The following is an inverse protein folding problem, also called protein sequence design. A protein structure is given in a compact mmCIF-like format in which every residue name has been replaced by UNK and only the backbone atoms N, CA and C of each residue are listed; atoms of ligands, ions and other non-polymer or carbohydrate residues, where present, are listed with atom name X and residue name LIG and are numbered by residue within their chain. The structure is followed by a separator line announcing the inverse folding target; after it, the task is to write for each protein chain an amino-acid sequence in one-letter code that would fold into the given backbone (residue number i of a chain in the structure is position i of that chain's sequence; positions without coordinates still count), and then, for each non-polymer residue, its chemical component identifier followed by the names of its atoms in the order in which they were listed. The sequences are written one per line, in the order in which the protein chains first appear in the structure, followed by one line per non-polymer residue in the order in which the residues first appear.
data_IF_382952995055
#
_entry.id   IF_382952995055
#
_cell.length_a   1.000
_cell.length_b   1.000
_cell.length_c   1.000
_cell.angle_alpha   90.00
_cell.angle_beta   90.00
_cell.angle_gamma   90.00
#
_symmetry.space_group_name_H-M   'P 1'
#
loop_
_entity.id
_entity.type
_entity.pdbx_description
1 polymer ?
#
# COMPACT_ATOMS: atom_id res chain seq x y z
N UNK A 1 -39.81 19.90 -13.82
CA UNK A 1 -38.97 18.88 -14.69
C UNK A 1 -39.57 18.09 -15.02
N UNK A 2 -39.83 17.08 -16.03
CA UNK A 2 -40.27 16.02 -16.03
C UNK A 2 -38.83 14.66 -15.73
N UNK A 3 -38.78 14.04 -14.11
CA UNK A 3 -37.68 13.09 -14.32
C UNK A 3 -37.61 12.48 -15.86
N UNK A 4 -36.50 12.78 -16.42
CA UNK A 4 -35.78 11.71 -17.15
C UNK A 4 -36.16 10.00 -16.92
N UNK A 5 -36.97 9.54 -17.48
CA UNK A 5 -37.11 7.85 -17.37
C UNK A 5 -35.72 7.51 -17.40
N UNK A 6 -35.10 7.08 -15.91
CA UNK A 6 -33.76 6.02 -15.72
C UNK A 6 -33.93 4.96 -15.68
N UNK A 7 -33.79 3.47 -17.16
CA UNK A 7 -33.83 2.56 -17.03
C UNK A 7 -32.95 2.28 -16.23
N UNK A 8 -33.48 1.01 -15.25
CA UNK A 8 -33.12 0.56 -13.94
C UNK A 8 -32.07 -0.68 -14.45
N UNK A 9 -30.59 -0.99 -13.62
CA UNK A 9 -29.73 -1.76 -14.02
C UNK A 9 -31.19 -3.24 -13.87
N UNK A 10 -31.55 -4.18 -14.11
CA UNK A 10 -31.93 -5.31 -13.85
C UNK A 10 -31.20 -6.66 -13.99
N UNK A 11 -29.72 -6.33 -14.16
CA UNK A 11 -28.95 -7.69 -14.44
C UNK A 11 -27.60 -7.69 -13.65
N UNK A 12 -26.67 -8.15 -13.49
CA UNK A 12 -25.75 -8.72 -12.71
C UNK A 12 -24.76 -8.04 -13.80
N UNK A 13 -23.73 -7.06 -13.35
CA UNK A 13 -22.79 -7.07 -14.14
C UNK A 13 -21.56 -8.03 -13.67
N UNK A 14 -20.89 -8.38 -14.34
CA UNK A 14 -19.76 -9.93 -14.25
C UNK A 14 -18.61 -8.83 -13.60
N UNK A 15 -18.18 -8.74 -12.44
CA UNK A 15 -16.84 -7.92 -12.28
C UNK A 15 -15.73 -8.59 -13.02
N UNK A 16 -14.92 -7.79 -13.61
CA UNK A 16 -13.68 -7.79 -14.27
C UNK A 16 -12.66 -7.58 -13.02
N UNK A 17 -11.37 -8.32 -13.56
CA UNK A 17 -10.08 -8.72 -12.92
C UNK A 17 -9.70 -6.72 -12.61
N UNK A 18 -8.93 -6.54 -11.26
CA UNK A 18 -8.63 -5.27 -10.95
C UNK A 18 -6.96 -5.20 -12.61
N UNK A 19 -7.24 -4.04 -12.77
CA UNK A 19 -6.35 -3.11 -13.67
C UNK A 19 -5.31 -2.61 -12.96
N UNK A 20 -3.78 -2.69 -13.69
CA UNK A 20 -2.35 -2.45 -12.84
C UNK A 20 -2.71 -1.05 -11.82
N UNK A 21 -3.66 0.13 -12.85
CA UNK A 21 -3.60 1.32 -11.19
C UNK A 21 -4.44 0.87 -10.19
N UNK A 22 -5.26 -0.14 -9.89
CA UNK A 22 -5.79 -0.47 -9.25
C UNK A 22 -4.80 -1.72 -8.35
N UNK A 23 -3.95 -1.87 -8.55
CA UNK A 23 -3.29 -2.99 -8.03
C UNK A 23 -2.06 -2.60 -7.22
N UNK A 24 -1.83 -1.00 -7.66
CA UNK A 24 -0.35 -0.62 -6.80
C UNK A 24 -0.39 -1.02 -5.17
N UNK A 25 -1.48 -0.83 -4.94
CA UNK A 25 -1.83 -1.13 -3.53
C UNK A 25 -2.60 -1.73 -2.85
N UNK A 26 -2.69 -2.54 -1.89
CA UNK A 26 -3.20 -4.14 -1.07
C UNK A 26 -4.21 -2.87 0.02
N UNK A 27 -5.94 -3.04 -0.90
CA UNK A 27 -6.75 -2.31 0.34
C UNK A 27 -7.65 -3.24 0.36
N UNK A 28 -8.77 -3.85 2.14
CA UNK A 28 -9.24 -4.63 1.94
C UNK A 28 -10.53 -4.07 1.18
N UNK A 29 -11.51 -5.14 0.89
CA UNK A 29 -12.85 -5.39 -0.04
C UNK A 29 -12.88 -4.25 -1.10
N UNK A 30 -12.17 -4.11 -1.90
CA UNK A 30 -11.86 -2.87 -2.90
C UNK A 30 -13.13 -3.50 -3.97
N UNK A 31 -13.97 -2.67 -4.14
CA UNK A 31 -15.13 -3.17 -5.53
C UNK A 31 -14.69 -3.12 -6.91
N UNK A 32 -14.75 -3.44 -7.69
CA UNK A 32 -14.77 -3.99 -8.94
C UNK A 32 -14.99 -2.65 -9.73
N UNK A 33 -14.06 -1.90 -10.62
CA UNK A 33 -14.41 -0.77 -11.28
C UNK A 33 -15.12 -0.68 -12.13
N UNK A 34 -15.39 -1.64 -12.88
CA UNK A 34 -16.20 -2.02 -14.09
C UNK A 34 -17.86 -1.96 -14.10
N UNK A 35 -18.22 -2.70 -12.45
CA UNK A 35 -19.01 -2.71 -11.95
C UNK A 35 -19.38 -0.88 -11.43
N UNK A 36 -18.48 -0.47 -10.65
CA UNK A 36 -19.05 1.19 -10.38
C UNK A 36 -19.35 2.08 -11.84
N UNK A 37 -18.25 1.50 -12.93
CA UNK A 37 -18.56 2.10 -13.87
C UNK A 37 -19.66 2.86 -14.42
N UNK A 38 -20.36 1.46 -14.45
CA UNK A 38 -21.75 0.84 -15.03
C UNK A 38 -22.63 1.62 -14.24
N UNK A 39 -22.96 1.66 -13.09
CA UNK A 39 -23.90 2.08 -12.38
C UNK A 39 -23.71 4.04 -12.66
N UNK A 40 -22.26 4.50 -12.56
CA UNK A 40 -22.32 6.38 -12.53
C UNK A 40 -22.84 6.14 -14.04
N UNK A 41 -22.09 5.48 -15.27
CA UNK A 41 -22.81 5.71 -16.39
C UNK A 41 -24.28 5.55 -16.55
N UNK A 42 -25.21 5.08 -15.93
CA UNK A 42 -26.60 4.79 -16.12
C UNK A 42 -27.07 5.52 -15.14
N UNK A 43 -27.18 5.85 -14.12
CA UNK A 43 -27.46 6.93 -13.43
C UNK A 43 -26.76 8.53 -13.34
N UNK A 44 -26.33 9.01 -14.10
CA UNK A 44 -25.24 9.91 -14.03
C UNK A 44 -25.61 10.69 -15.82
N UNK A 45 -25.18 12.05 -15.68
CA UNK A 45 -24.75 12.53 -16.91
C UNK A 45 -23.44 13.49 -17.15
N UNK A 46 -22.42 13.34 -18.12
CA UNK A 46 -21.30 13.82 -18.09
C UNK A 46 -21.59 15.33 -17.52
N UNK A 47 -20.64 16.54 -16.60
CA UNK A 47 -20.84 16.60 -15.62
C UNK A 47 -21.02 17.12 -14.22
N UNK A 48 -21.74 15.42 -14.61
CA UNK A 48 -22.50 15.52 -12.78
C UNK A 48 -21.85 14.85 -11.77
N UNK A 49 -21.75 15.30 -10.74
CA UNK A 49 -21.21 15.07 -9.08
C UNK A 49 -21.87 13.81 -8.78
N UNK A 50 -20.94 12.91 -8.40
CA UNK A 50 -20.98 11.59 -8.20
C UNK A 50 -20.25 11.68 -6.68
N UNK A 51 -21.27 11.41 -5.64
CA UNK A 51 -20.31 11.19 -4.26
C UNK A 51 -20.21 9.91 -3.95
N UNK A 52 -19.07 9.81 -2.88
CA UNK A 52 -19.18 8.16 -2.08
C UNK A 52 -18.64 8.77 -0.77
N UNK A 53 -19.24 8.44 0.00
CA UNK A 53 -18.70 8.88 1.66
C UNK A 53 -18.20 7.96 2.18
N UNK A 54 -17.71 7.05 1.51
CA UNK A 54 -16.90 5.65 2.31
C UNK A 54 -15.89 5.05 1.27
N UNK A 55 -15.25 5.96 0.62
CA UNK A 55 -14.52 5.98 -0.66
C UNK A 55 -13.63 4.71 -0.99
N UNK A 56 -12.93 4.44 0.77
CA UNK A 56 -11.82 3.04 0.62
C UNK A 56 -10.85 3.42 -0.80
N UNK A 57 -10.21 2.44 -0.99
CA UNK A 57 -9.48 2.74 -1.96
C UNK A 57 -9.67 3.63 -3.48
N UNK A 58 -10.46 4.22 -3.70
CA UNK A 58 -11.57 5.07 -4.54
C UNK A 58 -12.01 5.14 -5.52
N UNK A 59 -12.46 3.32 -6.14
CA UNK A 59 -13.04 3.26 -6.98
C UNK A 59 -13.93 4.29 -8.02
N UNK A 60 -14.91 4.79 -7.03
CA UNK A 60 -15.91 5.56 -7.39
C UNK A 60 -15.79 6.97 -7.76
N UNK A 61 -14.86 7.40 -7.18
CA UNK A 61 -14.13 9.42 -7.31
C UNK A 61 -13.40 9.04 -8.47
N UNK A 62 -12.73 8.12 -8.53
CA UNK A 62 -11.47 7.83 -9.62
C UNK A 62 -12.30 7.39 -10.72
N UNK A 63 -13.31 6.43 -10.96
CA UNK A 63 -14.50 6.12 -12.47
C UNK A 63 -15.07 6.98 -12.91
N UNK A 64 -15.79 8.08 -11.74
CA UNK A 64 -16.53 9.25 -12.52
C UNK A 64 -16.20 10.05 -13.00
N UNK A 65 -14.52 10.52 -12.15
CA UNK A 65 -14.19 11.11 -13.44
C UNK A 65 -13.42 10.61 -14.78
N UNK A 66 -13.00 9.67 -14.71
CA UNK A 66 -13.00 9.11 -16.07
C UNK A 66 -14.00 8.90 -16.99
N UNK A 67 -15.43 8.75 -16.67
CA UNK A 67 -16.32 8.86 -17.39
C UNK A 67 -16.83 10.37 -17.68
N UNK A 68 -15.98 11.47 -17.57
CA UNK A 68 -16.15 13.03 -17.50
C UNK A 68 -17.17 13.45 -16.21
N UNK A 69 -17.84 12.79 -15.37
CA UNK A 69 -18.50 13.23 -14.17
C UNK A 69 -17.42 13.99 -13.25
N UNK A 70 -17.46 14.54 -12.08
CA UNK A 70 -17.09 15.32 -11.18
C UNK A 70 -16.67 14.08 -9.52
N UNK A 71 -15.62 13.41 -9.26
CA UNK A 71 -15.74 12.56 -8.44
C UNK A 71 -15.58 13.09 -6.87
N UNK A 72 -16.18 13.09 -5.80
CA UNK A 72 -16.09 13.27 -4.48
C UNK A 72 -15.95 11.82 -3.94
N UNK A 73 -15.03 11.72 -2.98
CA UNK A 73 -14.21 10.83 -2.37
C UNK A 73 -14.23 11.16 -1.11
N UNK A 74 -15.19 10.15 0.23
CA UNK A 74 -14.76 11.02 2.02
C UNK A 74 -15.25 9.48 2.21
N UNK A 75 -13.46 10.01 3.12
CA UNK A 75 -13.09 8.39 4.20
C UNK A 75 -12.83 9.39 5.83
N UNK A 76 -13.61 8.28 6.57
CA UNK A 76 -12.80 8.87 8.02
C UNK A 76 -11.21 8.00 7.84
N UNK A 77 -11.08 6.90 7.18
CA UNK A 77 -9.44 6.50 7.21
C UNK A 77 -8.71 7.01 6.24
N UNK A 78 -7.37 7.73 6.66
CA UNK A 78 -6.11 8.71 6.21
C UNK A 78 -5.72 7.79 4.96
N UNK A 79 -5.33 6.40 5.29
CA UNK A 79 -5.02 6.04 4.09
C UNK A 79 -6.01 5.69 3.13
N UNK A 80 -7.08 5.59 3.05
CA UNK A 80 -8.15 5.05 1.63
C UNK A 80 -8.20 6.81 0.59
N UNK A 81 -8.10 7.80 1.59
CA UNK A 81 -8.08 9.07 0.95
C UNK A 81 -7.00 9.61 0.04
N UNK A 82 -5.76 9.19 1.10
CA UNK A 82 -3.91 8.89 0.41
C UNK A 82 -3.78 7.59 -0.63
N UNK A 83 -4.40 6.90 -0.48
CA UNK A 83 -4.84 5.58 -1.63
C UNK A 83 -5.19 6.25 -3.18
N UNK A 84 -6.44 6.35 -3.11
CA UNK A 84 -7.30 7.31 -3.87
C UNK A 84 -6.94 8.16 -4.52
N UNK A 85 -5.69 9.26 -3.95
CA UNK A 85 -5.12 10.29 -4.52
C UNK A 85 -3.82 9.44 -5.19
N UNK A 86 -3.03 8.97 -4.82
CA UNK A 86 -1.91 8.54 -5.04
C UNK A 86 -2.15 7.63 -6.86
N UNK A 87 -3.16 6.83 -6.68
CA UNK A 87 -3.77 6.32 -7.92
C UNK A 87 -4.17 7.20 -8.91
N UNK A 88 -5.11 8.31 -8.47
CA UNK A 88 -5.46 9.07 -9.34
C UNK A 88 -4.98 10.45 -9.88
N UNK A 89 -3.44 10.58 -9.03
CA UNK A 89 -3.46 11.98 -9.66
C UNK A 89 -2.01 11.52 -10.73
N UNK A 90 -1.73 12.43 -12.04
CA UNK A 90 -1.00 11.97 -12.52
C UNK A 90 0.30 12.73 -12.71
N UNK A 91 1.21 11.64 -12.89
CA UNK A 91 2.62 11.47 -12.66
C UNK A 91 3.48 11.42 -13.29
N UNK A 92 4.62 12.14 -14.29
CA UNK A 92 5.55 11.54 -15.14
C UNK A 92 6.64 10.04 -14.75
N UNK A 93 6.44 9.61 -15.43
CA UNK A 93 6.79 8.20 -15.36
C UNK A 93 8.69 8.64 -15.57
N UNK A 94 9.37 9.19 -16.39
CA UNK A 94 10.39 9.42 -16.19
C UNK A 94 10.82 9.85 -15.10
N UNK A 95 10.08 11.14 -14.41
CA UNK A 95 10.07 11.68 -12.89
C UNK A 95 10.38 10.83 -11.78
N UNK A 96 9.38 9.36 -11.62
CA UNK A 96 9.33 8.40 -11.39
C UNK A 96 11.00 7.66 -11.83
N UNK A 97 11.08 7.27 -12.77
CA UNK A 97 12.50 6.95 -12.71
C UNK A 97 13.57 7.55 -12.56
N UNK A 98 13.66 8.61 -12.37
CA UNK A 98 15.17 9.37 -12.16
C UNK A 98 15.30 9.43 -11.10
N UNK A 99 13.99 9.40 -10.31
CA UNK A 99 13.95 9.70 -8.55
C UNK A 99 13.88 8.18 -8.23
N UNK A 100 13.85 7.28 -8.73
CA UNK A 100 13.83 5.63 -8.48
C UNK A 100 15.81 5.78 -8.12
N UNK A 101 16.50 5.66 -9.42
CA UNK A 101 18.06 5.94 -9.30
C UNK A 101 18.05 6.73 -8.57
N UNK A 102 17.96 7.68 -7.74
CA UNK A 102 18.54 8.51 -6.78
C UNK A 102 18.44 7.92 -5.58
N UNK A 103 16.94 7.52 -5.38
CA UNK A 103 17.05 6.69 -3.99
C UNK A 103 17.99 5.54 -4.01
N UNK A 104 17.76 4.54 -4.77
CA UNK A 104 18.87 3.06 -5.38
C UNK A 104 20.35 3.82 -4.89
N UNK A 105 20.91 4.80 -5.48
CA UNK A 105 22.04 4.79 -5.26
C UNK A 105 22.95 5.45 -4.37
N UNK A 106 21.65 6.03 -3.18
CA UNK A 106 21.74 5.91 -1.79
C UNK A 106 21.38 5.72 -0.41
N UNK A 107 20.96 4.28 -1.20
CA UNK A 107 20.53 2.92 -0.04
C UNK A 107 20.65 1.83 -0.45
N UNK A 108 20.66 1.33 -1.54
CA UNK A 108 20.65 -0.23 -2.03
C UNK A 108 21.71 -0.90 -1.16
N UNK A 109 22.90 -0.31 -1.55
CA UNK A 109 23.86 -1.14 -0.87
C UNK A 109 23.92 -1.24 0.71
N UNK A 110 23.57 -0.18 1.39
CA UNK A 110 23.79 -0.43 2.69
C UNK A 110 22.78 -1.73 2.61
N UNK A 111 21.29 -1.65 2.42
CA UNK A 111 20.76 -2.44 2.56
C UNK A 111 21.08 -4.10 2.39
N UNK A 112 21.49 -4.43 0.92
CA UNK A 112 21.96 -5.37 0.72
C UNK A 112 23.31 -5.67 1.66
N UNK A 113 24.43 -5.29 1.94
CA UNK A 113 24.84 -5.23 2.90
C UNK A 113 24.80 -6.63 4.16
N UNK A 114 22.81 -5.98 4.43
CA UNK A 114 22.33 -6.89 5.55
C UNK A 114 21.79 -8.36 5.15
N UNK A 115 21.91 -8.31 3.54
CA UNK A 115 21.63 -9.65 3.20
C UNK A 115 22.72 -10.47 2.33
N UNK A 116 23.52 -9.91 2.75
CA UNK A 116 25.00 -10.96 2.11
C UNK A 116 24.85 -12.77 2.41
N UNK A 117 25.12 -13.39 1.54
CA UNK A 117 25.66 -15.05 1.53
C UNK A 117 26.49 -15.66 1.19
N UNK A 118 27.32 -16.79 1.40
CA UNK A 118 28.28 -17.17 0.49
C UNK A 118 27.56 -18.84 -0.08
N UNK A 119 27.55 -18.58 -1.38
CA UNK A 119 27.42 -20.02 -2.43
C UNK A 119 27.55 -20.73 -1.58
N UNK A 120 26.70 -22.30 -1.31
CA UNK A 120 27.08 -23.64 -0.96
C UNK A 120 27.53 -24.00 -1.93
N UNK A 121 27.79 -24.03 -3.38
CA UNK A 121 27.92 -24.66 -4.63
C UNK A 121 29.49 -24.06 -4.87
N UNK A 122 29.63 -22.65 -4.81
CA UNK A 122 30.84 -21.90 -5.46
C UNK A 122 31.65 -21.42 -4.16
N UNK A 123 31.37 -21.60 -3.36
CA UNK A 123 32.06 -20.29 -2.52
C UNK A 123 31.65 -19.01 -2.43
N UNK A 124 31.77 -18.32 -3.65
CA UNK A 124 31.44 -17.18 -3.90
C UNK A 124 30.04 -16.72 -3.06
N UNK A 125 30.00 -15.00 -3.23
CA UNK A 125 29.25 -14.21 -2.83
C UNK A 125 27.84 -14.22 -3.52
N UNK A 126 27.00 -14.16 -2.50
CA UNK A 126 25.38 -14.70 -3.11
C UNK A 126 24.81 -13.52 -2.08
N UNK A 127 23.72 -13.21 -2.95
CA UNK A 127 22.95 -12.21 -2.02
C UNK A 127 20.91 -12.83 -1.65
N UNK A 128 20.68 -13.02 -0.45
CA UNK A 128 19.61 -13.54 0.37
C UNK A 128 18.92 -12.83 -0.11
N UNK A 129 18.00 -13.60 -0.83
CA UNK A 129 16.44 -13.53 -1.79
C UNK A 129 15.37 -13.16 -0.13
N UNK A 130 15.15 -14.22 0.60
CA UNK A 130 14.60 -14.83 1.76
C UNK A 130 15.08 -15.66 2.99
N UNK A 131 14.58 -15.44 3.88
CA UNK A 131 15.07 -16.03 4.97
C UNK A 131 13.81 -16.65 5.86
N UNK A 132 13.63 -18.34 6.10
CA UNK A 132 12.75 -18.56 6.68
C UNK A 132 12.92 -18.71 8.20
N UNK A 133 11.99 -18.55 8.88
CA UNK A 133 12.36 -18.39 10.34
C UNK A 133 11.31 -19.64 11.13
N UNK A 134 11.75 -19.96 12.15
CA UNK A 134 10.87 -20.66 12.96
C UNK A 134 11.01 -20.07 14.39
N UNK A 135 10.53 -19.31 14.67
CA UNK A 135 10.42 -18.20 15.51
C UNK A 135 11.61 -17.31 16.08
N UNK A 136 12.61 -17.35 16.72
CA UNK A 136 13.78 -16.89 16.41
C UNK A 136 14.58 -17.73 15.60
N UNK A 137 14.55 -18.62 15.00
CA UNK A 137 15.77 -19.59 14.42
C UNK A 137 15.19 -19.52 12.76
N UNK A 138 16.62 -18.84 12.27
CA UNK A 138 16.47 -18.79 11.24
C UNK A 138 16.97 -20.75 10.28
N UNK A 139 16.11 -20.95 9.62
CA UNK A 139 16.21 -22.49 9.61
C UNK A 139 15.86 -22.39 8.21
N UNK A 140 16.17 -21.79 6.70
CA UNK A 140 16.17 -21.83 5.19
C UNK A 140 16.79 -20.31 4.90
N UNK A 141 17.76 -20.55 3.86
CA UNK A 141 17.86 -18.97 3.23
C UNK A 141 17.60 -19.34 1.78
N UNK A 142 17.21 -19.08 0.62
CA UNK A 142 16.93 -18.56 -0.47
C UNK A 142 17.62 -17.80 -0.79
N UNK A 143 18.88 -17.65 -1.85
CA UNK A 143 19.64 -17.02 -2.01
C UNK A 143 19.82 -16.82 -3.97
N UNK A 144 20.30 -15.77 -4.45
CA UNK A 144 20.92 -15.57 -5.93
C UNK A 144 22.09 -15.60 -5.70
N UNK A 145 23.01 -16.45 -6.86
CA UNK A 145 24.48 -16.63 -6.93
C UNK A 145 25.01 -15.64 -7.88
N UNK A 146 25.34 -15.09 -8.32
CA UNK A 146 25.87 -13.82 -9.39
C UNK A 146 26.82 -15.18 -9.99
N UNK A 147 27.59 -15.47 -9.12
CA UNK A 147 28.87 -16.32 -10.05
C UNK A 147 27.62 -17.76 -10.87
N UNK A 148 27.10 -18.33 -10.10
CA UNK A 148 26.32 -19.55 -10.75
C UNK A 148 25.26 -19.00 -11.62
N UNK A 149 24.75 -17.85 -11.69
CA UNK A 149 23.65 -17.14 -12.57
C UNK A 149 22.58 -18.16 -12.01
N UNK A 150 22.41 -18.93 -10.83
CA UNK A 150 21.01 -19.27 -10.48
C UNK A 150 20.34 -18.98 -9.01
N UNK A 151 19.10 -18.97 -8.57
CA UNK A 151 18.49 -19.25 -7.47
C UNK A 151 18.80 -20.44 -6.79
N UNK A 152 19.48 -20.69 -5.46
CA UNK A 152 19.70 -21.94 -4.46
C UNK A 152 19.14 -21.37 -3.28
N UNK A 153 18.99 -22.33 -2.74
CA UNK A 153 18.58 -22.66 -1.16
C UNK A 153 19.83 -23.07 -0.44
N UNK A 154 19.90 -22.78 0.98
CA UNK A 154 20.79 -23.96 1.87
C UNK A 154 20.32 -23.42 3.22
N UNK A 155 20.94 -24.30 4.54
CA UNK A 155 20.74 -24.03 5.52
C UNK A 155 21.78 -23.18 6.24
N UNK A 156 20.93 -21.87 7.05
CA UNK A 156 22.34 -20.88 7.78
C UNK A 156 23.45 -21.70 8.47
N UNK A 157 24.73 -21.28 7.80
CA UNK A 157 26.14 -21.58 8.40
C UNK A 157 26.66 -20.65 9.26
N UNK A 158 27.45 -20.64 9.79
CA UNK A 158 28.57 -19.85 10.57
C UNK A 158 28.14 -18.51 10.10
N UNK A 159 28.73 -18.31 9.21
CA UNK A 159 28.93 -16.68 8.77
C UNK A 159 27.19 -16.10 8.82
N UNK A 160 26.94 -16.49 7.95
CA UNK A 160 25.13 -16.28 8.00
C UNK A 160 24.18 -16.17 9.70
N UNK A 161 24.92 -17.27 10.21
CA UNK A 161 24.06 -16.73 11.87
C UNK A 161 24.72 -15.80 12.49
N UNK A 162 26.34 -14.96 12.23
CA UNK A 162 27.49 -14.39 12.66
C UNK A 162 26.84 -13.08 12.06
N UNK A 163 25.99 -13.25 10.79
CA UNK A 163 25.67 -12.14 10.41
C UNK A 163 24.14 -11.57 11.13
N UNK A 164 23.24 -12.51 11.41
CA UNK A 164 22.39 -12.40 12.17
C UNK A 164 22.36 -11.81 13.64
N UNK A 165 23.22 -12.45 14.21
CA UNK A 165 23.85 -12.39 15.60
C UNK A 165 23.84 -10.52 15.49
N UNK A 166 24.97 -10.15 14.43
CA UNK A 166 25.60 -8.25 14.27
C UNK A 166 24.25 -7.64 14.14
N UNK A 167 23.36 -7.79 13.14
CA UNK A 167 22.33 -7.30 12.79
C UNK A 167 21.15 -6.89 14.12
N UNK A 168 20.99 -8.32 14.87
CA UNK A 168 20.50 -7.70 16.24
C UNK A 168 21.11 -6.82 16.93
N UNK A 169 22.12 -6.88 17.07
CA UNK A 169 23.08 -5.78 18.15
C UNK A 169 23.01 -4.20 17.25
N UNK A 170 22.37 -3.88 16.16
CA UNK A 170 22.89 -2.78 15.44
C UNK A 170 21.75 -2.28 16.24
N UNK A 171 21.64 -0.49 16.16
CA UNK A 171 21.11 0.74 16.65
C UNK A 171 20.53 0.54 14.81
N UNK A 172 19.15 1.11 15.42
CA UNK A 172 18.07 1.42 14.15
C UNK A 172 18.81 2.41 13.53
N UNK A 173 18.65 2.98 12.53
CA UNK A 173 19.88 4.15 12.13
C UNK A 173 18.94 5.49 11.83
N UNK A 174 17.63 5.30 11.60
CA UNK A 174 16.37 6.63 11.41
C UNK A 174 15.74 6.14 11.88
N UNK A 175 14.42 7.15 11.11
CA UNK A 175 13.70 7.28 12.58
C UNK A 175 12.28 5.90 12.27
N UNK A 176 11.39 5.78 13.24
CA UNK A 176 10.61 4.29 12.54
C UNK A 176 9.25 4.23 13.56
N UNK A 177 8.18 4.00 13.49
CA UNK A 177 7.19 4.02 13.94
C UNK A 177 7.24 3.13 15.05
N UNK A 178 6.78 3.59 16.32
CA UNK A 178 6.83 2.68 17.38
C UNK A 178 5.25 2.74 17.69
N UNK A 179 4.21 2.80 17.30
CA UNK A 179 2.55 3.27 17.59
C UNK A 179 1.95 1.80 18.22
N UNK A 180 1.23 1.91 19.27
CA UNK A 180 1.16 0.42 20.19
C UNK A 180 -0.34 0.50 18.71
N UNK A 181 -0.27 -1.04 18.48
CA UNK A 181 -1.56 -1.70 17.92
C UNK A 181 -2.40 -1.70 18.99
N UNK A 182 -3.13 -0.49 19.06
CA UNK A 182 -4.11 -0.49 20.12
C UNK A 182 -5.41 0.73 19.70
N UNK A 183 -6.53 0.82 19.99
CA UNK A 183 -6.96 2.18 19.66
C UNK A 183 -7.84 2.16 20.66
N UNK A 184 -7.53 3.83 20.95
CA UNK A 184 -8.24 4.34 22.58
C UNK A 184 -7.97 3.67 23.99
N UNK A 185 -6.87 3.25 23.68
CA UNK A 185 -6.40 2.48 25.02
C UNK A 185 -6.37 0.78 24.96
N UNK A 186 -7.82 0.49 23.91
CA UNK A 186 -7.90 -0.74 23.71
C UNK A 186 -6.89 -1.53 22.71
N UNK A 187 -6.84 -2.78 22.78
CA UNK A 187 -5.79 -3.44 22.04
C UNK A 187 -7.08 -3.73 20.62
N UNK A 188 -6.13 -4.25 20.25
CA UNK A 188 -6.56 -4.38 18.40
C UNK A 188 -7.50 -5.90 18.51
N UNK A 189 -8.57 -6.09 18.66
CA UNK A 189 -9.43 -6.73 18.42
C UNK A 189 -8.92 -8.02 17.62
N UNK A 190 -8.57 -7.72 16.58
CA UNK A 190 -7.52 -9.08 15.53
C UNK A 190 -6.01 -8.44 15.59
N UNK A 191 -5.36 -8.28 17.06
CA UNK A 191 -4.13 -8.31 16.84
C UNK A 191 -3.15 -9.02 16.62
N UNK A 192 -2.07 -9.04 17.39
CA UNK A 192 -1.22 -10.28 16.87
C UNK A 192 -1.19 -11.61 18.00
N UNK A 193 -2.05 -11.29 19.24
CA UNK A 193 -2.05 -12.07 20.16
C UNK A 193 -0.81 -12.47 21.05
N UNK A 194 0.24 -11.74 20.82
CA UNK A 194 1.23 -12.05 21.45
C UNK A 194 1.57 -10.93 21.85
N UNK A 195 1.54 -10.59 23.74
CA UNK A 195 2.29 -9.94 24.67
C UNK A 195 3.47 -9.26 24.11
N UNK A 196 4.19 -10.16 23.50
CA UNK A 196 5.35 -9.09 23.67
C UNK A 196 5.14 -8.23 21.80
N UNK A 197 4.21 -8.29 21.09
CA UNK A 197 4.80 -8.10 20.21
C UNK A 197 2.94 -6.94 20.17
N UNK A 198 3.25 -5.83 20.64
CA UNK A 198 2.28 -4.60 20.77
C UNK A 198 2.47 -3.20 20.08
N UNK A 199 3.35 -3.28 19.40
CA UNK A 199 3.79 -1.96 18.37
C UNK A 199 4.33 -2.39 17.15
N UNK A 200 4.02 -1.88 16.12
CA UNK A 200 3.87 -1.61 14.66
C UNK A 200 5.67 -1.42 14.48
N UNK A 201 6.73 -1.44 14.94
CA UNK A 201 8.49 -1.88 15.16
C UNK A 201 8.65 -3.20 15.16
N UNK A 202 7.47 -3.70 16.16
CA UNK A 202 8.24 -5.26 16.53
C UNK A 202 7.09 -5.72 15.34
N UNK A 203 6.55 -5.57 14.83
CA UNK A 203 6.01 -6.78 13.59
C UNK A 203 6.94 -6.57 12.83
N UNK A 204 7.93 -6.31 12.68
CA UNK A 204 9.43 -6.60 11.97
C UNK A 204 10.61 -7.32 12.67
N UNK A 205 11.23 -8.13 12.23
CA UNK A 205 12.75 -8.62 12.29
C UNK A 205 13.44 -7.20 12.08
N UNK A 206 14.60 -7.21 13.49
CA UNK A 206 15.71 -6.05 13.54
C UNK A 206 16.24 -5.76 12.24
N UNK A 207 16.35 -7.08 10.85
CA UNK A 207 17.10 -6.95 10.18
C UNK A 207 15.83 -6.26 8.87
N UNK A 208 14.42 -6.49 9.04
CA UNK A 208 13.66 -5.71 7.99
C UNK A 208 13.42 -5.03 8.77
N UNK A 209 13.43 -4.15 10.01
CA UNK A 209 13.17 -2.89 10.38
C UNK A 209 14.32 -1.67 10.13
N UNK A 210 15.69 -2.09 10.31
CA UNK A 210 16.61 -1.44 9.63
C UNK A 210 16.66 -0.87 8.47
N UNK A 211 16.30 -1.94 7.19
CA UNK A 211 16.53 -1.70 6.01
C UNK A 211 15.24 -1.22 5.70
N UNK A 212 14.08 -0.92 5.89
CA UNK A 212 13.12 -0.05 6.11
C UNK A 212 13.06 1.14 6.29
N UNK A 213 13.91 1.44 7.64
CA UNK A 213 14.74 3.04 7.93
C UNK A 213 15.34 3.41 7.43
N UNK A 214 16.38 2.84 6.49
CA UNK A 214 17.05 3.06 5.26
C UNK A 214 16.21 3.90 4.18
N UNK A 215 15.33 3.14 3.50
CA UNK A 215 14.60 3.25 2.62
C UNK A 215 13.77 4.94 2.72
N UNK A 216 12.82 4.54 3.53
CA UNK A 216 11.92 5.71 4.01
C UNK A 216 12.87 7.17 4.68
N UNK A 217 14.21 7.00 5.00
CA UNK A 217 14.99 8.33 5.25
C UNK A 217 15.11 8.42 3.52
N UNK A 218 15.80 7.55 3.13
CA UNK A 218 15.77 8.05 1.42
C UNK A 218 15.00 8.86 0.57
N UNK A 219 13.77 8.37 1.14
CA UNK A 219 12.70 8.93 0.21
C UNK A 219 12.00 10.07 1.06
N UNK A 220 12.14 10.35 2.31
CA UNK A 220 12.36 11.69 3.13
C UNK A 220 13.19 12.65 2.05
N UNK A 221 13.86 12.48 1.83
CA UNK A 221 15.10 13.76 0.58
C UNK A 221 14.75 13.59 -0.50
N UNK A 222 13.96 13.36 -1.11
CA UNK A 222 12.87 13.47 -2.52
C UNK A 222 12.78 14.95 -1.88
N UNK A 223 13.21 16.01 -3.26
CA UNK A 223 12.32 17.46 -2.90
C UNK A 223 11.52 17.47 -3.58
N UNK A 224 10.82 16.92 -4.47
CA UNK A 224 9.81 16.95 -5.32
C UNK A 224 8.37 16.32 -4.44
N UNK A 225 7.44 17.49 -3.62
CA UNK A 225 6.44 16.67 -2.95
C UNK A 225 5.55 15.24 -3.75
N UNK A 226 4.74 16.09 -4.62
CA UNK A 226 4.12 14.50 -5.38
C UNK A 226 5.25 13.37 -6.10
N UNK A 227 6.67 13.55 -6.46
CA UNK A 227 7.47 12.33 -6.18
C UNK A 227 7.57 11.88 -4.97
N UNK A 228 7.67 12.73 -3.92
CA UNK A 228 8.21 12.17 -2.64
C UNK A 228 6.67 11.14 -2.26
N UNK A 229 5.53 11.72 -2.52
CA UNK A 229 4.31 11.14 -2.54
C UNK A 229 4.23 9.70 -2.48
N UNK A 230 4.67 9.75 -4.03
CA UNK A 230 4.00 8.21 -4.70
C UNK A 230 5.13 7.06 -3.89
N UNK A 231 6.65 7.49 -3.94
CA UNK A 231 7.47 7.06 -3.10
C UNK A 231 7.25 6.18 -1.52
N UNK A 232 6.54 7.38 -1.34
CA UNK A 232 5.71 6.99 0.28
C UNK A 232 4.44 5.54 0.37
N UNK A 233 3.90 5.91 -0.76
CA UNK A 233 2.56 5.33 -1.62
C UNK A 233 3.57 3.76 -1.52
N UNK A 234 4.62 3.54 -2.48
CA UNK A 234 5.30 2.10 -3.08
C UNK A 234 5.86 1.74 -1.84
N UNK A 235 6.78 2.37 -0.96
CA UNK A 235 7.03 2.30 0.46
C UNK A 235 6.11 1.44 1.37
N UNK A 236 4.56 2.08 1.16
CA UNK A 236 3.62 1.53 2.13
C UNK A 236 3.26 -0.15 1.59
N UNK A 237 3.04 0.06 -0.02
CA UNK A 237 2.20 -0.79 -0.22
C UNK A 237 3.10 -2.23 0.01
N UNK A 238 4.58 -1.98 0.03
CA UNK A 238 5.32 -3.52 0.08
C UNK A 238 5.48 -3.50 1.62
N UNK A 239 5.51 -2.41 2.81
CA UNK A 239 5.96 -2.63 3.51
C UNK A 239 5.11 -3.98 4.62
N UNK A 240 4.30 -4.08 4.10
CA UNK A 240 3.41 -5.19 5.20
C UNK A 240 4.40 -7.23 4.78
N UNK A 241 4.59 -6.90 3.36
CA UNK A 241 5.32 -8.22 2.86
C UNK A 241 6.96 -7.90 3.33
N UNK A 242 7.47 -7.09 4.42
CA UNK A 242 8.80 -6.98 4.95
C UNK A 242 8.30 -7.37 6.33
N UNK A 243 7.44 -7.90 6.62
CA UNK A 243 6.82 -8.15 8.17
C UNK A 243 7.28 -9.56 8.69
N UNK A 244 6.55 -9.82 10.04
CA UNK A 244 6.74 -11.26 10.20
C UNK A 244 5.24 -11.64 9.90
N UNK A 245 4.46 -11.10 9.33
CA UNK A 245 3.03 -11.17 9.23
C UNK A 245 3.01 -12.47 8.05
N UNK A 246 4.25 -12.87 7.07
CA UNK A 246 4.29 -13.85 6.14
C UNK A 246 4.67 -15.03 6.09
N UNK A 247 3.95 -15.81 5.89
CA UNK A 247 3.54 -17.14 6.39
C UNK A 247 4.91 -18.05 5.27
N UNK A 248 5.54 -19.10 5.43
CA UNK A 248 6.43 -19.43 4.59
C UNK A 248 4.94 -20.65 3.62
N UNK A 249 5.35 -20.53 2.88
CA UNK A 249 4.47 -21.41 1.51
C UNK A 249 5.06 -22.74 0.86
N UNK A 250 4.68 -23.44 0.99
CA UNK A 250 4.77 -25.03 0.72
C UNK A 250 5.80 -24.81 -0.95
N UNK A 251 4.62 -24.27 -1.75
CA UNK A 251 4.56 -24.84 -2.90
C UNK A 251 5.47 -23.67 -3.51
N UNK A 252 5.59 -22.26 -2.91
CA UNK A 252 6.25 -21.30 -3.16
C UNK A 252 7.33 -20.53 -2.23
N UNK A 253 8.21 -20.91 -2.34
CA UNK A 253 9.00 -20.51 -0.89
C UNK A 253 9.91 -19.37 -0.90
N UNK A 254 9.52 -18.99 -1.98
CA UNK A 254 10.24 -17.79 -2.15
C UNK A 254 9.37 -16.38 -2.11
N UNK A 255 7.79 -17.12 -2.06
CA UNK A 255 7.08 -15.50 -1.67
C UNK A 255 6.12 -15.82 -0.80
N UNK A 256 5.52 -15.08 -0.56
CA UNK A 256 4.54 -14.78 0.86
C UNK A 256 3.46 -13.58 0.60
N UNK A 257 2.88 -13.28 1.18
CA UNK A 257 1.54 -12.65 1.64
C UNK A 257 1.08 -12.25 2.75
N UNK A 258 0.52 -10.79 3.15
CA UNK A 258 -0.21 -10.97 4.39
C UNK A 258 -1.13 -11.35 4.33
N UNK A 259 -1.53 -12.67 4.91
CA UNK A 259 -2.24 -14.20 4.65
C UNK A 259 -3.96 -13.96 5.36
N UNK A 260 -3.75 -13.16 6.19
CA UNK A 260 -5.06 -12.77 7.32
C UNK A 260 -5.41 -11.35 7.17
N UNK A 261 -6.71 -10.62 7.68
CA UNK A 261 -6.87 -9.71 7.46
C UNK A 261 -6.61 -8.66 9.13
N UNK A 262 -5.67 -9.28 9.71
CA UNK A 262 -5.15 -9.25 11.11
C UNK A 262 -3.72 -9.41 11.19
N UNK A 263 -3.52 -9.16 12.31
CA UNK A 263 -1.91 -8.72 12.82
C UNK A 263 -1.43 -9.78 13.03
N UNK A 264 -1.68 -10.76 12.65
CA UNK A 264 -1.05 -12.16 13.08
C UNK A 264 0.03 -12.86 12.78
N UNK A 265 0.77 -13.08 13.87
CA UNK A 265 2.57 -13.78 12.84
C UNK A 265 2.61 -14.67 13.13
N UNK A 266 2.55 -16.33 12.50
CA UNK A 266 2.84 -17.72 12.51
C UNK A 266 4.52 -17.71 12.64
N UNK A 267 3.72 -18.89 13.62
CA UNK A 267 5.23 -19.54 13.78
C UNK A 267 6.34 -19.39 12.98
N UNK A 268 6.25 -19.58 12.06
CA UNK A 268 7.03 -20.26 10.55
C UNK A 268 6.69 -19.09 9.48
N UNK A 269 8.04 -17.92 9.64
CA UNK A 269 7.45 -17.11 9.11
C UNK A 269 8.86 -16.67 7.78
N UNK A 270 8.47 -15.87 6.52
CA UNK A 270 9.67 -15.41 5.70
C UNK A 270 9.96 -14.06 5.95
N UNK A 271 11.01 -14.05 6.12
CA UNK A 271 11.57 -12.38 6.18
C UNK A 271 12.24 -12.54 4.67
N UNK A 272 11.71 -11.34 3.91
CA UNK A 272 12.34 -10.98 2.93
C UNK A 272 13.28 -9.85 2.52
N UNK A 273 14.30 -9.74 1.32
CA UNK A 273 14.98 -8.40 1.02
C UNK A 273 14.67 -7.97 0.59
N UNK A 274 14.19 -6.40 1.51
CA UNK A 274 13.43 -5.12 1.74
C UNK A 274 13.94 -4.61 0.33
N UNK A 275 15.17 -4.44 -0.03
CA UNK A 275 15.20 -3.93 -1.31
C UNK A 275 14.45 -4.40 -2.40
N UNK A 276 14.39 -5.68 -3.00
CA UNK A 276 13.72 -6.48 -3.67
C UNK A 276 12.44 -6.40 -3.88
N UNK A 277 11.80 -5.74 -2.52
CA UNK A 277 10.34 -6.12 -2.25
C UNK A 277 10.01 -3.96 -2.71
N UNK A 278 11.08 -3.31 -2.41
CA UNK A 278 10.81 -1.79 -3.01
C UNK A 278 11.33 -2.17 -4.49
N UNK A 279 12.09 -2.57 -5.15
CA UNK A 279 12.08 -2.45 -6.10
C UNK A 279 11.11 -2.69 -6.75
N UNK A 280 10.27 -4.19 -6.71
CA UNK A 280 9.13 -4.38 -7.17
C UNK A 280 8.22 -3.53 -6.38
N UNK A 281 8.03 -3.38 -5.82
CA UNK A 281 7.00 -1.94 -5.76
C UNK A 281 6.97 -0.72 -6.14
N UNK A 282 7.88 -0.83 -7.13
CA UNK A 282 8.28 0.20 -8.51
C UNK A 282 8.11 -0.14 -9.59
N UNK A 283 8.41 -1.46 -9.89
CA UNK A 283 8.99 -1.75 -11.04
C UNK A 283 8.41 -3.42 -11.48
N UNK A 284 8.21 -3.66 -10.22
CA UNK A 284 7.02 -5.35 -10.69
C UNK A 284 5.88 -4.49 -11.29
N UNK A 285 5.27 -6.25 -11.28
CA UNK A 285 3.90 -6.30 -12.59
C UNK A 285 2.52 -4.92 -11.67
N UNK A 286 2.82 -5.18 -10.20
CA UNK A 286 1.99 -4.01 -9.12
C UNK A 286 2.93 -3.26 -8.77
N UNK A 287 3.67 -2.69 -9.53
CA UNK A 287 4.51 -1.61 -8.94
C UNK A 287 4.13 -0.08 -9.65
N UNK A 288 4.42 0.73 -9.04
CA UNK A 288 4.12 2.29 -9.36
C UNK A 288 3.95 2.83 -10.71
N UNK A 289 5.02 2.21 -11.69
CA UNK A 289 5.37 2.35 -12.90
C UNK A 289 4.30 1.73 -14.06
N UNK A 290 4.21 0.43 -13.79
CA UNK A 290 2.78 0.04 -14.42
C UNK A 290 1.39 0.53 -13.85
N UNK A 291 1.36 0.74 -13.02
CA UNK A 291 0.03 1.40 -12.47
C UNK A 291 -0.68 2.64 -12.53
N UNK A 292 0.45 3.47 -12.29
CA UNK A 292 0.50 5.06 -13.27
C UNK A 292 0.75 5.11 -14.27
N UNK A 293 1.38 4.07 -15.77
CA UNK A 293 1.25 4.10 -17.01
C UNK A 293 -0.14 3.96 -17.06
N UNK A 294 -0.88 3.04 -16.62
CA UNK A 294 -1.75 2.50 -16.70
C UNK A 294 -3.27 3.65 -15.89
N UNK A 295 -2.67 4.51 -14.89
CA UNK A 295 -3.70 5.20 -14.66
C UNK A 295 -3.63 6.98 -15.47
N UNK A 296 -2.64 6.59 -15.71
CA UNK A 296 -2.45 8.31 -16.63
C UNK A 296 -2.96 8.19 -17.75
N UNK A 297 -2.97 6.73 -18.63
CA UNK A 297 -3.67 6.57 -19.78
C UNK A 297 -5.21 6.61 -19.76
N UNK A 298 -5.58 6.14 -18.70
CA UNK A 298 -7.22 6.36 -18.07
C UNK A 298 -8.05 7.59 -17.92
N UNK A 299 -6.89 8.61 -17.18
CA UNK A 299 -7.46 9.63 -16.65
C UNK A 299 -7.22 10.75 -17.58
N UNK A 300 -7.99 11.48 -18.20
CA UNK A 300 -7.72 12.33 -19.16
C UNK A 300 -7.26 14.09 -18.72
N UNK A 301 -8.41 13.97 -17.38
CA UNK A 301 -8.26 15.24 -16.98
C UNK A 301 -8.34 15.19 -15.24
N UNK A 302 -7.09 15.98 -14.38
CA UNK A 302 -7.00 15.78 -13.06
C UNK A 302 -7.08 17.02 -12.55
N UNK A 303 -8.03 17.56 -11.62
CA UNK A 303 -7.74 18.52 -10.93
C UNK A 303 -8.43 18.76 -9.72
N UNK A 304 -7.47 18.58 -8.47
CA UNK A 304 -8.35 18.08 -7.14
C UNK A 304 -8.68 19.92 -6.46
N UNK A 305 -10.27 19.67 -6.02
CA UNK A 305 -10.70 20.12 -5.30
C UNK A 305 -10.07 20.33 -3.76
N UNK A 306 -9.73 22.01 -3.62
CA UNK A 306 -9.39 21.91 -2.03
C UNK A 306 -10.69 22.60 -1.40
N UNK A 307 -11.75 22.89 -1.90
CA UNK A 307 -13.04 23.73 -1.22
C UNK A 307 -14.44 22.95 -2.50
N UNK A 308 -15.33 22.72 -2.17
CA UNK A 308 -16.37 22.19 -2.62
C UNK A 308 -16.64 23.37 -3.93
N UNK A 309 -16.80 24.34 -3.67
CA UNK A 309 -16.84 25.25 -4.98
C UNK A 309 -15.35 25.15 -6.00
N UNK A 310 -14.44 24.73 -5.91
CA UNK A 310 -13.38 24.11 -6.58
C UNK A 310 -14.09 23.44 -7.98
N UNK A 311 -15.14 22.62 -7.72
CA UNK A 311 -15.75 21.66 -8.63
C UNK A 311 -16.57 22.35 -9.66
N UNK A 312 -16.90 23.96 -9.18
CA UNK A 312 -17.54 24.92 -10.25
C UNK A 312 -16.38 25.66 -10.51
N UNK A 313 -15.36 25.89 -10.32
CA UNK A 313 -14.48 26.32 -11.29
C UNK A 313 -12.97 25.58 -11.75
N UNK A 314 -13.63 24.32 -12.81
CA UNK A 314 -13.12 23.24 -13.24
C UNK A 314 -12.41 21.98 -12.60
N UNK A 315 -12.37 22.20 -11.07
CA UNK A 315 -11.77 20.85 -10.64
C UNK A 315 -12.92 19.38 -10.66
N UNK A 316 -12.29 18.67 -10.96
CA UNK A 316 -13.28 17.42 -11.13
C UNK A 316 -12.98 16.17 -9.94
N UNK A 317 -12.04 16.87 -9.32
CA UNK A 317 -12.04 15.70 -7.73
C UNK A 317 -12.02 16.29 -6.75
N UNK A 318 -12.46 15.81 -5.51
CA UNK A 318 -12.75 16.23 -4.71
C UNK A 318 -12.34 15.32 -3.31
N UNK A 319 -11.38 15.10 -2.65
CA UNK A 319 -10.86 13.89 -1.47
C UNK A 319 -10.81 14.54 -0.09
N UNK A 320 -11.57 13.90 0.86
CA UNK A 320 -11.41 13.91 2.11
C UNK A 320 -11.14 13.39 3.03
N UNK A 321 -10.17 13.33 4.08
CA UNK A 321 -10.64 12.62 5.43
C UNK A 321 -11.71 13.07 6.01
N UNK A 322 -12.70 12.80 6.35
CA UNK A 322 -13.72 13.80 7.20
C UNK A 322 -14.91 12.48 7.57
N UNK A 323 -15.27 13.12 8.82
CA UNK A 323 -16.59 12.08 9.29
C UNK A 323 -17.74 11.97 8.77
N UNK A 324 -18.26 10.81 7.98
CA UNK A 324 -19.57 10.38 6.94
C UNK A 324 -21.10 11.13 7.90
N UNK A 325 -20.62 11.35 9.26
CA UNK A 325 -21.82 11.99 9.59
C UNK A 325 -21.91 13.99 9.57
N UNK A 326 -21.01 14.14 9.39
CA UNK A 326 -20.33 15.72 9.64
C UNK A 326 -20.30 16.55 7.65
N UNK A 327 -20.49 15.85 6.96
CA UNK A 327 -20.35 16.07 5.31
C UNK A 327 -21.10 17.56 5.15
N UNK A 328 -22.09 17.88 5.93
CA UNK A 328 -22.54 19.03 5.55
C UNK A 328 -21.51 20.56 5.92
N UNK A 329 -20.75 20.31 6.52
CA UNK A 329 -19.45 21.16 6.87
C UNK A 329 -18.81 21.31 6.07
N UNK A 330 -18.70 20.37 4.92
CA UNK A 330 -17.95 20.02 3.43
C UNK A 330 -18.58 20.14 2.22
N UNK A 331 -19.59 20.15 2.82
CA UNK A 331 -20.42 19.85 1.11
C UNK A 331 -21.54 20.31 1.50
N UNK A 332 -21.73 21.17 0.50
CA UNK A 332 -23.14 21.82 0.66
C UNK A 332 -24.27 21.30 0.43
N UNK A 333 -26.10 21.31 1.21
CA UNK A 333 -26.89 20.66 0.91
C UNK A 333 -27.14 20.65 -0.63
N UNK A 334 -28.32 19.36 -1.40
CA UNK A 334 -28.58 19.93 -2.43
C UNK A 334 -27.57 19.89 -3.43
N UNK A 335 -26.60 19.84 -3.35
CA UNK A 335 -25.40 19.39 -4.40
C UNK A 335 -24.71 19.00 -5.12
N UNK A 336 -25.24 17.52 -4.99
CA UNK A 336 -24.94 16.13 -5.39
C UNK A 336 -25.79 15.58 -6.12
N UNK A 337 -25.70 15.15 -7.46
CA UNK A 337 -26.66 14.43 -8.51
C UNK A 337 -26.48 12.77 -8.30
N UNK A 338 -25.28 12.40 -7.54
CA UNK A 338 -25.55 10.54 -7.37
C UNK A 338 -24.76 10.43 -6.12
N UNK A 339 -25.12 9.73 -5.25
CA UNK A 339 -24.49 9.17 -4.15
C UNK A 339 -24.44 7.72 -4.43
N UNK A 340 -23.08 6.96 -4.65
CA UNK A 340 -22.55 5.95 -4.49
C UNK A 340 -21.95 5.26 -3.30
N UNK A 341 -22.42 4.62 -2.55
CA UNK A 341 -21.86 4.14 -0.99
C UNK A 341 -22.01 2.74 -1.26
N UNK A 342 -21.19 2.29 -0.11
CA UNK A 342 -21.16 0.67 0.35
C UNK A 342 -20.65 1.24 1.45
N UNK A 343 -21.44 0.99 2.86
CA UNK A 343 -20.48 1.37 4.31
C UNK A 343 -19.87 0.06 4.82
N UNK A 344 -18.69 0.59 5.52
CA UNK A 344 -17.94 -0.65 6.21
C UNK A 344 -18.80 -1.74 6.63
N UNK A 345 -18.23 -2.82 6.29
CA UNK A 345 -18.85 -4.00 7.36
C UNK A 345 -18.39 -3.95 8.73
N UNK A 346 -19.43 -3.36 9.75
CA UNK A 346 -18.69 -3.55 11.08
C UNK A 346 -18.70 -4.83 12.10
N UNK A 347 -17.63 -5.00 11.36
CA UNK A 347 -17.15 -6.36 12.48
C UNK A 347 -16.44 -7.42 11.30
N UNK A 348 -16.44 -7.18 10.19
CA UNK A 348 -15.96 -8.76 9.24
C UNK A 348 -14.90 -7.75 9.15
N UNK A 349 -14.30 -6.85 9.02
CA UNK A 349 -12.63 -6.19 8.61
C UNK A 349 -12.26 -4.53 9.26
N UNK A 350 -11.47 -4.73 10.41
CA UNK A 350 -11.09 -4.26 10.97
C UNK A 350 -10.12 -2.89 10.06
N UNK A 351 -10.72 -1.94 9.40
CA UNK A 351 -9.74 -1.24 8.24
C UNK A 351 -8.80 -0.22 9.10
N UNK A 352 -9.77 0.12 10.07
CA UNK A 352 -8.57 1.38 10.83
C UNK A 352 -7.56 0.41 11.66
N UNK A 353 -7.74 -0.70 12.24
CA UNK A 353 -6.74 -1.39 13.05
C UNK A 353 -5.74 -1.75 11.53
N UNK A 354 -5.79 -2.43 10.63
CA UNK A 354 -4.98 -2.68 9.39
C UNK A 354 -4.21 -1.74 8.76
N UNK A 355 -5.15 -0.33 9.08
CA UNK A 355 -4.19 0.67 8.09
C UNK A 355 -3.22 1.09 9.24
N UNK A 356 -3.19 1.21 10.68
CA UNK A 356 -2.10 1.47 11.45
C UNK A 356 -0.65 1.03 10.78
N UNK A 357 -0.46 0.27 10.41
CA UNK A 357 0.66 -0.12 9.44
C UNK A 357 1.22 0.65 8.68
N UNK A 358 0.48 1.13 7.85
CA UNK A 358 1.09 2.24 6.90
C UNK A 358 0.59 3.68 7.28
N UNK A 359 -0.48 4.01 8.36
CA UNK A 359 -0.42 5.35 8.53
C UNK A 359 0.25 5.88 9.39
N UNK A 360 1.28 4.90 10.50
CA UNK A 360 2.03 5.32 11.40
C UNK A 360 3.35 5.35 10.68
N UNK A 361 3.47 4.46 9.44
CA UNK A 361 4.88 5.32 8.89
C UNK A 361 4.77 6.19 7.77
N UNK A 362 3.71 6.72 7.41
CA UNK A 362 3.08 7.43 6.83
C UNK A 362 2.88 8.87 7.95
N UNK A 363 2.98 8.95 9.15
CA UNK A 363 3.13 9.83 10.06
C UNK A 363 1.12 10.59 9.81
N UNK A 364 0.73 9.64 9.61
CA UNK A 364 -0.99 10.44 9.93
C UNK A 364 -1.84 9.75 10.90
N UNK A 365 -2.10 10.80 11.17
CA UNK A 365 -2.97 10.69 13.05
C UNK A 365 -4.44 8.92 12.33
N UNK A 366 -4.63 8.26 13.38
CA UNK A 366 -5.45 7.88 13.17
C UNK A 366 -6.92 8.36 14.43
N UNK A 367 -6.41 9.02 15.37
CA UNK A 367 -7.68 9.48 16.64
C UNK A 367 -8.92 10.50 15.49
N UNK A 368 -9.45 9.77 14.54
CA UNK A 368 -10.61 10.30 14.48
C UNK A 368 -12.09 10.23 15.07
#
# INVERSE_FOLDING_TARGET
MAKQKIEQINYATVAKPHTPMYLMHKYWARKPHNVVSEYIENYTKGGDIVLDPFCGSGPTPIEAIKLGRKGIGVDLNPISTFVTRMTAVPIDINQIKNAFEEIKANCKNEINDLYKTKCKKCGKDASIICTHWDNSTPTKIYYYCFSCNKKLDKKPDDEDLKLVKKVEKMGVPYWYPTQRLAYNGEDFKEGTHDPNIDSVDKLFTKRNLVSLTIIFNAISKVKEEKIKQIFLFAFTSMSHLASKMTPVRPTRPMSSFWAMHRYWIPPIFMESNVWHLFDSAVYGTQGIVEGKTDSNNQIKYYKEAKKFEDLNDGANIFLKTHHALELTQIIPKDSVDYVFTDPPYGGAVQYFELSTLWASWLKLDLNY
#
